data_IF_767490002687
#
_entry.id   IF_767490002687
#
_cell.length_a   1.000
_cell.length_b   1.000
_cell.length_c   1.000
_cell.angle_alpha   90.00
_cell.angle_beta   90.00
_cell.angle_gamma   90.00
#
_symmetry.space_group_name_H-M   'P 1'
#
loop_
_entity.id
_entity.type
_entity.pdbx_description
1 polymer ?
#
# COMPACT_ATOMS: atom_id res chain seq x y z
N UNK A 1 20.30 -10.16 -42.84
CA UNK A 1 19.14 -9.89 -41.47
C UNK A 1 19.86 -9.58 -40.42
N UNK A 2 20.53 -11.17 -40.43
CA UNK A 2 21.89 -11.17 -39.11
C UNK A 2 23.20 -9.89 -38.88
N UNK A 3 23.57 -9.77 -39.69
CA UNK A 3 24.37 -8.47 -39.75
C UNK A 3 24.17 -7.24 -39.21
N UNK A 4 22.79 -6.88 -39.62
CA UNK A 4 21.70 -5.19 -38.78
C UNK A 4 21.74 -5.47 -37.39
N UNK A 5 21.68 -6.91 -36.71
CA UNK A 5 21.74 -6.92 -35.52
C UNK A 5 23.31 -6.76 -34.48
N UNK A 6 24.02 -7.47 -35.34
CA UNK A 6 25.34 -6.92 -34.43
C UNK A 6 25.76 -5.83 -34.34
N UNK A 7 25.15 -4.93 -35.28
CA UNK A 7 26.07 -3.48 -35.67
C UNK A 7 25.52 -2.46 -34.23
N UNK A 8 23.95 -3.14 -34.06
CA UNK A 8 22.87 -2.39 -32.84
C UNK A 8 23.74 -2.63 -31.26
N UNK A 9 24.10 -3.75 -31.18
CA UNK A 9 24.95 -4.34 -29.73
C UNK A 9 26.09 -3.22 -29.55
N UNK A 10 26.96 -3.44 -30.60
CA UNK A 10 28.46 -2.78 -30.70
C UNK A 10 28.33 -0.71 -30.25
N UNK A 11 27.24 -0.40 -30.84
CA UNK A 11 26.20 0.85 -30.61
C UNK A 11 26.41 0.71 -28.64
N UNK A 12 25.71 0.18 -28.18
CA UNK A 12 25.17 0.38 -26.96
C UNK A 12 26.40 0.17 -26.22
N UNK A 13 27.58 -0.93 -26.29
CA UNK A 13 28.47 -0.42 -25.64
C UNK A 13 29.81 0.55 -25.53
N UNK A 14 29.93 1.38 -26.78
CA UNK A 14 30.47 2.67 -26.94
C UNK A 14 30.38 3.72 -26.11
N UNK A 15 29.04 3.80 -25.76
CA UNK A 15 28.84 5.13 -25.01
C UNK A 15 28.69 6.12 -26.24
N UNK A 16 28.79 6.21 -27.38
CA UNK A 16 28.42 7.08 -28.52
C UNK A 16 27.13 7.75 -28.40
N UNK A 17 26.97 8.24 -27.49
CA UNK A 17 25.49 9.08 -27.72
C UNK A 17 25.81 10.26 -28.85
N UNK A 18 25.69 9.93 -30.62
CA UNK A 18 25.49 11.28 -30.88
C UNK A 18 23.70 12.30 -30.66
N UNK A 19 24.35 13.38 -31.05
CA UNK A 19 22.82 14.03 -30.66
C UNK A 19 22.06 14.17 -31.27
N UNK A 20 20.40 13.62 -30.73
CA UNK A 20 19.55 13.52 -31.85
C UNK A 20 19.11 15.29 -32.69
N UNK A 21 18.86 14.95 -33.94
CA UNK A 21 18.49 16.24 -34.58
C UNK A 21 16.98 16.84 -34.12
N UNK A 22 17.42 18.23 -33.56
CA UNK A 22 16.53 18.92 -33.01
C UNK A 22 15.55 18.83 -34.10
N UNK A 23 14.14 19.04 -34.15
CA UNK A 23 13.43 18.47 -35.07
C UNK A 23 12.49 19.87 -34.51
N UNK A 24 12.47 20.86 -35.53
CA UNK A 24 11.96 22.16 -35.00
C UNK A 24 10.24 21.85 -34.92
N UNK A 25 9.47 21.73 -34.25
CA UNK A 25 8.06 21.78 -34.32
C UNK A 25 7.27 23.16 -34.57
N UNK A 26 6.96 23.36 -35.78
CA UNK A 26 6.29 24.72 -35.65
C UNK A 26 5.19 24.53 -35.48
N UNK A 27 4.54 25.05 -34.38
CA UNK A 27 2.95 25.31 -33.98
C UNK A 27 2.36 26.14 -34.90
N UNK A 28 1.19 24.92 -35.18
CA UNK A 28 0.24 25.48 -35.66
C UNK A 28 -0.30 26.28 -35.38
N UNK A 29 -1.17 27.16 -35.84
CA UNK A 29 -2.26 28.87 -35.04
C UNK A 29 -3.48 28.38 -34.79
N UNK A 30 -4.05 29.23 -33.88
CA UNK A 30 -5.02 29.06 -32.88
C UNK A 30 -6.37 28.59 -33.89
N UNK A 31 -7.28 28.00 -33.57
CA UNK A 31 -8.36 27.37 -34.64
C UNK A 31 -9.28 28.16 -33.32
N UNK A 32 -10.34 29.62 -33.63
CA UNK A 32 -11.34 30.20 -32.96
C UNK A 32 -12.51 29.24 -32.40
N UNK A 33 -12.57 29.58 -31.04
CA UNK A 33 -13.42 28.59 -29.92
C UNK A 33 -14.74 29.56 -30.54
N UNK A 34 -15.58 28.57 -31.07
CA UNK A 34 -17.56 29.37 -31.24
C UNK A 34 -18.03 29.08 -29.87
N UNK A 35 -18.78 30.30 -29.51
CA UNK A 35 -19.56 30.01 -28.41
C UNK A 35 -20.54 28.75 -28.20
N UNK A 36 -20.78 28.52 -27.11
CA UNK A 36 -21.99 27.37 -26.87
C UNK A 36 -23.58 28.04 -26.75
N UNK A 37 -24.54 27.67 -26.67
CA UNK A 37 -25.45 27.80 -26.36
C UNK A 37 -26.45 28.15 -25.47
N UNK A 38 -26.88 29.26 -24.48
CA UNK A 38 -27.26 29.06 -23.80
C UNK A 38 -28.54 27.98 -23.55
N UNK A 39 -29.08 27.22 -22.85
CA UNK A 39 -29.52 26.84 -22.44
C UNK A 39 -30.51 27.46 -20.84
N UNK A 40 -31.76 27.97 -21.40
CA UNK A 40 -32.87 28.10 -20.75
C UNK A 40 -33.31 27.07 -20.24
N UNK A 41 -32.80 26.98 -18.71
CA UNK A 41 -34.20 25.85 -17.45
C UNK A 41 -34.65 27.42 -16.75
N UNK A 42 -35.96 26.34 -17.05
CA UNK A 42 -37.34 27.08 -16.42
C UNK A 42 -37.18 27.12 -14.84
N UNK A 43 -36.83 27.43 -14.01
CA UNK A 43 -37.72 27.84 -12.71
C UNK A 43 -38.93 26.38 -12.58
N UNK A 44 -38.95 25.82 -12.02
CA UNK A 44 -39.76 25.06 -10.78
C UNK A 44 -39.13 24.43 -9.89
N UNK A 45 -39.53 24.95 -8.04
CA UNK A 45 -39.73 24.68 -6.99
C UNK A 45 -41.40 25.50 -6.73
N UNK A 46 -41.66 24.60 -5.60
CA UNK A 46 -41.31 24.00 -4.52
C UNK A 46 -42.48 22.70 -4.22
N UNK A 47 -42.18 21.53 -4.10
CA UNK A 47 -43.29 20.69 -3.60
C UNK A 47 -42.78 19.78 -1.99
N UNK A 48 -43.33 20.10 -0.64
CA UNK A 48 -43.05 19.60 0.47
C UNK A 48 -43.53 18.37 0.16
N UNK A 49 -43.17 17.58 1.09
CA UNK A 49 -43.49 16.11 1.76
C UNK A 49 -42.21 15.32 2.98
N UNK A 50 -42.75 15.66 4.36
CA UNK A 50 -42.56 15.29 5.20
C UNK A 50 -41.44 13.64 5.37
N UNK A 51 -40.50 14.03 6.58
CA UNK A 51 -39.98 13.11 6.66
C UNK A 51 -40.25 11.19 6.70
N UNK A 52 -39.68 9.95 6.41
CA UNK A 52 -39.38 9.12 7.48
C UNK A 52 -38.39 9.59 7.98
N UNK A 53 -37.90 9.14 9.81
CA UNK A 53 -36.86 8.86 10.35
C UNK A 53 -36.74 7.34 10.02
N UNK A 54 -35.57 7.46 9.65
CA UNK A 54 -35.06 5.79 9.52
C UNK A 54 -33.72 5.83 10.09
N UNK A 55 -33.62 5.22 11.37
CA UNK A 55 -32.86 4.10 11.80
C UNK A 55 -31.55 4.26 12.21
N UNK A 56 -30.71 4.42 13.47
CA UNK A 56 -29.46 4.68 14.07
C UNK A 56 -29.02 3.60 12.73
N UNK A 57 -27.47 4.42 12.26
CA UNK A 57 -26.34 3.80 11.71
C UNK A 57 -25.92 2.71 12.80
N UNK A 58 -25.78 1.35 12.52
CA UNK A 58 -25.12 0.61 13.43
C UNK A 58 -23.57 0.78 13.44
N UNK A 59 -23.01 0.88 14.64
CA UNK A 59 -21.66 0.95 14.84
C UNK A 59 -21.00 -0.38 14.24
N UNK A 60 -19.97 0.05 14.14
CA UNK A 60 -18.87 -1.31 13.88
C UNK A 60 -18.87 -1.96 14.66
N UNK A 61 -19.74 -3.07 14.26
CA UNK A 61 -19.24 -4.76 14.62
C UNK A 61 -18.13 -4.46 15.26
N UNK A 62 -17.65 -4.89 16.66
CA UNK A 62 -16.26 -5.79 16.91
C UNK A 62 -16.13 -7.29 16.42
N UNK A 63 -14.82 -7.23 15.88
CA UNK A 63 -14.70 -8.44 14.81
C UNK A 63 -14.84 -9.48 15.99
N UNK A 64 -16.13 -10.18 16.27
CA UNK A 64 -16.27 -11.72 16.96
C UNK A 64 -15.84 -12.07 15.78
N UNK A 65 -15.10 -13.36 15.80
CA UNK A 65 -14.38 -14.19 15.06
C UNK A 65 -15.34 -14.74 14.48
N UNK A 66 -14.56 -14.95 13.27
CA UNK A 66 -14.71 -15.98 12.20
C UNK A 66 -14.33 -17.55 12.43
N UNK A 67 -15.09 -18.02 13.69
CA UNK A 67 -14.98 -19.49 14.09
C UNK A 67 -15.84 -19.97 13.00
N UNK A 68 -14.87 -20.90 12.11
CA UNK A 68 -15.95 -21.12 11.17
C UNK A 68 -15.27 -21.80 9.97
N UNK A 69 -14.12 -20.99 9.68
CA UNK A 69 -13.33 -21.03 8.44
C UNK A 69 -12.60 -21.96 8.76
N UNK A 70 -12.59 -23.60 8.40
CA UNK A 70 -11.30 -24.20 8.54
C UNK A 70 -10.20 -24.10 8.52
N UNK A 71 -9.19 -24.34 9.28
CA UNK A 71 -7.42 -23.71 9.47
C UNK A 71 -7.11 -24.45 8.32
N UNK A 72 -6.11 -23.80 7.54
CA UNK A 72 -5.10 -24.26 6.26
C UNK A 72 -4.59 -25.50 6.74
N UNK A 73 -4.19 -26.65 6.15
CA UNK A 73 -3.62 -27.87 6.42
C UNK A 73 -1.98 -27.44 6.39
N UNK A 74 -1.92 -26.26 5.80
CA UNK A 74 -0.33 -25.97 6.32
C UNK A 74 -0.40 -25.21 7.55
N UNK A 75 -1.03 -24.54 8.12
CA UNK A 75 -1.09 -23.68 9.30
C UNK A 75 -1.12 -24.76 10.23
N UNK A 76 -1.96 -26.03 10.31
CA UNK A 76 -2.29 -27.15 11.13
C UNK A 76 -1.11 -27.91 11.29
N UNK A 77 -0.54 -28.30 10.22
CA UNK A 77 1.20 -28.85 10.02
C UNK A 77 2.11 -27.70 11.16
N UNK A 78 2.27 -26.92 10.74
CA UNK A 78 2.77 -25.72 11.15
C UNK A 78 3.00 -25.58 13.21
N UNK A 79 1.41 -25.68 13.21
CA UNK A 79 1.43 -25.50 14.43
C UNK A 79 1.96 -27.27 15.35
N UNK A 80 1.60 -28.11 14.81
CA UNK A 80 2.27 -29.52 15.11
C UNK A 80 4.23 -29.70 15.20
N UNK A 81 4.43 -28.78 14.42
CA UNK A 81 6.02 -28.64 13.99
C UNK A 81 6.39 -27.51 15.45
N UNK A 82 5.93 -26.47 15.46
CA UNK A 82 5.89 -25.85 16.73
C UNK A 82 5.94 -26.44 18.16
N UNK A 83 5.19 -27.21 18.20
CA UNK A 83 4.70 -27.85 19.52
C UNK A 83 6.02 -28.93 19.54
N UNK A 84 6.71 -29.61 18.39
CA UNK A 84 7.73 -30.63 18.58
C UNK A 84 8.58 -29.68 18.90
N UNK A 85 8.95 -28.45 18.43
CA UNK A 85 10.46 -27.83 18.03
C UNK A 85 10.42 -26.15 18.34
N UNK A 86 10.30 -25.57 19.73
CA UNK A 86 9.58 -24.34 19.79
C UNK A 86 10.73 -23.02 18.87
N UNK A 87 12.08 -23.34 19.06
CA UNK A 87 12.57 -22.93 18.01
C UNK A 87 12.58 -22.51 16.55
N UNK A 88 11.46 -23.20 15.87
CA UNK A 88 11.58 -23.26 14.34
C UNK A 88 12.10 -21.69 13.54
N UNK A 89 13.09 -21.77 13.12
CA UNK A 89 13.12 -20.90 11.95
C UNK A 89 12.13 -20.81 10.24
N UNK A 90 11.58 -19.58 10.24
CA UNK A 90 10.98 -18.84 8.82
C UNK A 90 11.06 -19.64 7.70
N UNK A 91 12.88 -19.73 7.69
CA UNK A 91 13.85 -20.41 6.54
C UNK A 91 13.54 -21.93 6.76
N UNK A 92 13.77 -23.15 7.85
CA UNK A 92 13.73 -24.28 8.03
C UNK A 92 12.04 -24.66 7.61
N UNK A 93 10.91 -23.97 8.32
CA UNK A 93 9.21 -23.82 7.82
C UNK A 93 9.33 -23.69 6.26
N UNK A 94 9.49 -22.88 5.41
CA UNK A 94 9.91 -23.11 4.26
C UNK A 94 10.37 -24.38 2.96
N UNK A 95 11.18 -24.79 3.88
CA UNK A 95 12.02 -25.67 3.24
C UNK A 95 10.82 -26.86 3.37
N UNK A 96 10.21 -26.95 5.00
CA UNK A 96 9.54 -28.51 5.09
C UNK A 96 8.51 -28.45 4.60
N UNK A 97 7.70 -27.17 4.11
CA UNK A 97 6.51 -26.69 3.54
C UNK A 97 6.35 -26.92 2.27
N UNK A 98 7.70 -26.28 1.60
CA UNK A 98 7.82 -25.87 0.25
C UNK A 98 7.12 -24.51 -0.37
N UNK A 99 6.97 -23.74 0.83
CA UNK A 99 6.55 -22.50 0.96
C UNK A 99 7.26 -21.67 0.66
N UNK A 100 6.93 -20.54 0.16
CA UNK A 100 7.76 -18.60 0.12
C UNK A 100 8.12 -18.38 1.67
N UNK A 101 9.14 -18.30 1.36
CA UNK A 101 9.89 -17.74 3.32
C UNK A 101 8.55 -16.32 3.90
N UNK A 102 8.36 -15.98 3.28
CA UNK A 102 7.12 -14.85 3.18
C UNK A 102 6.02 -14.77 4.03
N UNK A 103 4.79 -16.14 3.24
CA UNK A 103 4.03 -16.99 3.83
C UNK A 103 4.69 -18.12 4.76
N UNK A 104 5.48 -18.31 5.17
CA UNK A 104 6.56 -19.30 6.21
C UNK A 104 6.43 -18.13 7.78
N UNK A 105 6.57 -16.90 7.72
CA UNK A 105 6.78 -16.18 8.84
C UNK A 105 5.08 -15.96 9.15
N UNK A 106 4.42 -15.85 7.94
CA UNK A 106 2.62 -15.31 8.70
C UNK A 106 2.47 -16.88 9.10
N UNK A 107 2.83 -17.99 8.59
CA UNK A 107 2.04 -19.30 9.60
C UNK A 107 2.81 -19.51 10.88
N UNK A 108 4.06 -18.95 11.10
CA UNK A 108 4.46 -18.87 12.50
C UNK A 108 4.04 -18.06 13.07
N UNK A 109 3.50 -16.84 12.59
CA UNK A 109 3.19 -15.74 13.59
C UNK A 109 1.60 -16.24 13.49
N UNK A 110 0.64 -16.44 12.89
CA UNK A 110 -0.63 -17.09 13.48
C UNK A 110 -0.38 -18.18 14.11
N UNK A 111 0.34 -19.46 13.77
CA UNK A 111 0.29 -20.31 15.00
C UNK A 111 0.82 -19.93 16.08
N UNK A 112 1.78 -18.91 16.28
CA UNK A 112 2.33 -18.86 17.87
C UNK A 112 1.08 -17.69 18.78
N UNK A 113 0.33 -17.03 17.93
CA UNK A 113 -1.05 -16.63 18.17
C UNK A 113 -2.09 -17.35 18.63
N UNK A 114 -2.04 -19.01 18.15
CA UNK A 114 -3.00 -19.56 18.28
C UNK A 114 -2.61 -20.36 19.38
N UNK A 115 -1.46 -20.65 19.83
CA UNK A 115 -0.84 -21.44 20.86
C UNK A 115 -0.55 -20.64 21.84
N UNK A 116 -0.75 -19.57 21.75
CA UNK A 116 -0.30 -18.78 22.84
C UNK A 116 -2.14 -18.64 23.71
N UNK A 117 -2.87 -18.52 22.87
CA UNK A 117 -4.68 -18.71 23.19
C UNK A 117 -5.16 -19.99 24.08
N UNK A 118 -4.62 -21.26 23.82
CA UNK A 118 -4.39 -22.35 24.32
C UNK A 118 -3.70 -21.92 25.72
N UNK A 119 -2.88 -21.80 26.34
CA UNK A 119 -1.87 -21.16 27.33
C UNK A 119 -2.86 -20.25 28.09
N UNK A 120 -3.43 -19.20 27.83
CA UNK A 120 -3.94 -18.04 28.30
C UNK A 120 -5.58 -18.00 28.96
N UNK A 121 -6.11 -19.52 29.15
CA UNK A 121 -6.93 -19.32 30.27
C UNK A 121 -6.53 -20.06 31.15
N UNK A 122 -5.05 -19.81 32.03
CA UNK A 122 -4.15 -20.43 33.36
C UNK A 122 -3.42 -19.33 33.28
N UNK A 123 -3.48 -18.10 32.47
CA UNK A 123 -2.26 -17.08 32.94
C UNK A 123 -2.16 -15.92 32.94
N UNK A 124 -3.25 -15.42 33.83
CA UNK A 124 -3.47 -14.10 34.68
C UNK A 124 -1.80 -14.18 35.41
N UNK A 125 -0.95 -13.28 35.19
CA UNK A 125 -0.10 -12.81 35.46
C UNK A 125 1.35 -13.75 35.52
N UNK A 126 2.10 -12.64 34.38
CA UNK A 126 3.71 -12.55 34.81
C UNK A 126 3.80 -11.45 33.42
N UNK A 127 4.52 -10.47 34.31
CA UNK A 127 5.65 -10.25 34.62
C UNK A 127 6.51 -9.77 33.64
N UNK A 128 6.78 -8.89 32.61
CA UNK A 128 7.73 -9.09 31.65
C UNK A 128 9.03 -9.36 32.80
N UNK A 129 10.03 -10.78 32.59
CA UNK A 129 11.53 -10.66 33.01
C UNK A 129 12.29 -10.64 31.66
N UNK A 130 12.80 -9.70 31.95
CA UNK A 130 13.65 -8.79 30.42
C UNK A 130 15.40 -9.69 31.15
N UNK A 131 15.67 -10.76 30.62
CA UNK A 131 16.97 -11.42 30.73
C UNK A 131 18.02 -10.20 30.76
N UNK A 132 18.90 -11.61 31.26
CA UNK A 132 20.46 -10.79 31.82
C UNK A 132 21.09 -9.93 30.94
N UNK A 133 21.77 -9.12 30.91
CA UNK A 133 22.48 -7.86 30.28
C UNK A 133 23.83 -8.38 30.42
N UNK A 134 25.21 -8.78 29.96
CA UNK A 134 26.55 -9.18 30.25
C UNK A 134 26.95 -7.79 31.19
N UNK A 135 27.20 -8.66 32.21
CA UNK A 135 28.19 -7.41 32.80
C UNK A 135 29.44 -6.73 32.25
N UNK A 136 29.67 -4.90 32.37
CA UNK A 136 30.83 -4.76 32.33
C UNK A 136 30.80 -3.66 33.80
N UNK A 137 32.37 -3.67 34.08
CA UNK A 137 32.67 -3.32 35.43
C UNK A 137 32.35 -1.84 35.79
N UNK A 138 31.26 -1.28 36.69
CA UNK A 138 31.23 0.51 36.70
C UNK A 138 32.34 1.23 37.29
N UNK A 139 32.45 2.15 35.94
CA UNK A 139 33.32 3.48 36.67
C UNK A 139 32.14 4.22 37.69
N UNK A 140 32.66 4.82 38.83
CA UNK A 140 31.56 5.76 39.38
C UNK A 140 31.66 7.15 38.78
N UNK A 141 30.80 7.23 38.22
CA UNK A 141 30.11 8.79 37.58
C UNK A 141 28.95 8.92 38.57
N UNK A 142 29.21 9.88 39.62
CA UNK A 142 28.24 10.64 40.68
C UNK A 142 26.68 11.17 39.27
N UNK A 143 25.86 10.62 39.33
CA UNK A 143 24.81 10.76 38.26
C UNK A 143 24.16 11.58 39.52
N UNK A 144 23.88 13.04 39.66
CA UNK A 144 22.91 13.82 40.16
C UNK A 144 21.27 13.38 39.45
N UNK A 145 20.77 13.45 39.99
CA UNK A 145 19.09 13.24 39.46
C UNK A 145 18.37 14.61 38.91
N UNK A 146 18.65 14.59 37.27
CA UNK A 146 18.25 15.87 36.90
C UNK A 146 16.79 15.52 36.99
N UNK A 147 16.51 16.20 37.29
CA UNK A 147 14.73 16.23 37.58
C UNK A 147 14.31 17.07 36.64
N UNK A 148 13.81 16.57 35.81
CA UNK A 148 13.62 17.12 34.39
C UNK A 148 12.16 17.37 34.80
N UNK A 149 11.64 19.18 35.61
CA UNK A 149 10.63 19.83 35.59
C UNK A 149 10.17 20.28 34.43
N UNK A 150 9.15 19.17 34.14
CA UNK A 150 8.25 18.91 33.06
C UNK A 150 7.26 19.96 32.97
N UNK A 151 7.90 21.62 32.46
CA UNK A 151 6.81 23.04 32.52
C UNK A 151 5.86 22.39 32.19
N UNK A 152 4.71 22.77 33.01
CA UNK A 152 3.29 22.32 32.09
C UNK A 152 2.97 23.04 30.44
N UNK A 153 3.81 23.89 30.38
CA UNK A 153 3.62 24.63 28.99
C UNK A 153 4.31 23.65 28.18
N UNK A 154 5.15 22.98 28.08
CA UNK A 154 5.69 21.54 27.28
C UNK A 154 4.34 20.59 27.15
N UNK A 155 3.83 20.61 28.05
CA UNK A 155 2.35 19.03 27.96
C UNK A 155 1.40 20.18 26.89
N UNK A 156 1.09 21.20 27.39
CA UNK A 156 0.10 21.89 26.39
C UNK A 156 0.58 22.28 25.22
N UNK A 157 1.94 22.36 25.18
CA UNK A 157 1.88 22.43 23.63
C UNK A 157 2.54 21.39 22.62
N UNK A 158 2.32 20.19 23.66
CA UNK A 158 2.65 18.66 23.00
C UNK A 158 1.28 18.10 22.66
N UNK A 159 0.27 18.64 23.69
CA UNK A 159 -1.10 18.31 23.15
C UNK A 159 -2.10 18.74 21.80
N UNK A 160 -1.54 20.82 22.04
CA UNK A 160 -1.67 21.18 21.07
C UNK A 160 -1.58 20.33 19.51
N UNK A 161 -0.06 20.07 19.99
CA UNK A 161 0.43 19.11 18.10
C UNK A 161 -0.23 18.27 18.03
N UNK A 162 -0.70 17.62 18.95
CA UNK A 162 -1.03 15.95 18.75
C UNK A 162 -2.57 16.65 18.24
N UNK A 163 -3.12 17.50 18.92
CA UNK A 163 -4.80 17.65 18.21
C UNK A 163 -4.77 18.29 16.81
N UNK A 164 -3.58 19.01 16.59
CA UNK A 164 -3.24 19.18 15.09
C UNK A 164 -3.16 17.91 14.27
N UNK A 165 -2.27 17.34 14.43
CA UNK A 165 -2.21 16.25 13.73
C UNK A 165 -2.97 14.82 14.01
N UNK A 166 -3.60 15.02 14.52
CA UNK A 166 -5.37 13.80 14.70
C UNK A 166 -5.93 14.73 13.92
N UNK A 167 -6.26 16.17 13.89
CA UNK A 167 -7.30 16.87 13.16
C UNK A 167 -6.70 16.27 11.30
N UNK A 168 -5.25 16.87 10.97
CA UNK A 168 -4.79 16.68 9.18
C UNK A 168 -4.99 14.91 9.08
N UNK A 169 -5.00 13.54 10.37
CA UNK A 169 -4.91 12.65 9.99
C UNK A 169 -6.72 12.42 9.76
N UNK A 170 -7.24 13.25 10.78
CA UNK A 170 -8.70 12.63 10.35
C UNK A 170 -9.41 13.36 8.95
N UNK A 171 -8.62 14.54 8.23
CA UNK A 171 -9.06 15.39 7.30
C UNK A 171 -8.64 14.49 6.43
N UNK A 172 -7.28 13.81 6.37
CA UNK A 172 -6.96 12.70 5.56
C UNK A 172 -7.77 11.39 4.99
N UNK A 173 -8.36 11.12 6.63
CA UNK A 173 -9.10 9.59 6.13
C UNK A 173 -10.55 10.24 5.98
N UNK A 174 -11.34 11.29 5.73
CA UNK A 174 -12.27 11.85 5.47
C UNK A 174 -12.27 12.48 4.13
N UNK A 175 -10.96 12.77 3.83
CA UNK A 175 -10.70 12.65 2.05
C UNK A 175 -9.99 11.45 1.87
N UNK A 176 -11.23 10.43 1.75
CA UNK A 176 -10.97 8.99 1.11
C UNK A 176 -10.11 9.67 -0.23
N UNK A 177 -9.23 8.57 -0.30
CA UNK A 177 -8.60 8.81 -1.53
C UNK A 177 -9.74 8.09 -2.36
N UNK A 178 -10.16 9.06 -2.94
CA UNK A 178 -12.12 8.57 -4.12
C UNK A 178 -11.55 7.54 -4.35
N UNK A 179 -11.48 6.01 -3.41
CA UNK A 179 -11.77 4.69 -3.90
C UNK A 179 -9.98 5.17 -4.70
N UNK A 180 -9.03 3.86 -4.40
CA UNK A 180 -8.32 3.32 -5.26
C UNK A 180 -9.21 2.54 -6.37
N UNK A 181 -9.48 2.97 -7.22
CA UNK A 181 -10.67 2.81 -8.24
C UNK A 181 -10.30 1.53 -8.64
N UNK A 182 -10.51 0.13 -8.00
CA UNK A 182 -10.06 -1.58 -8.56
C UNK A 182 -10.39 -0.98 -9.84
N UNK A 183 -8.89 -0.55 -10.27
CA UNK A 183 -8.92 -0.58 -11.82
C UNK A 183 -9.13 -1.82 -12.62
N UNK A 184 -10.49 -1.54 -13.49
CA UNK A 184 -11.01 -2.57 -13.68
C UNK A 184 -9.63 -3.46 -14.80
N UNK A 185 -9.43 -4.76 -14.77
CA UNK A 185 -8.90 -5.76 -15.50
C UNK A 185 -8.99 -5.75 -16.77
N UNK A 186 -10.69 -4.84 -17.44
CA UNK A 186 -10.78 -4.86 -18.57
C UNK A 186 -10.34 -3.47 -19.30
N UNK A 187 -9.85 -2.79 -18.38
CA UNK A 187 -8.94 -0.81 -18.73
C UNK A 187 -7.71 -1.15 -19.41
N UNK A 188 -6.71 -2.53 -18.00
CA UNK A 188 -5.69 -2.24 -18.05
C UNK A 188 -5.37 -3.33 -19.35
N UNK A 189 -6.15 -4.39 -19.49
CA UNK A 189 -6.11 -4.92 -20.68
C UNK A 189 -5.67 -3.70 -22.19
N UNK A 190 -7.06 -3.22 -21.95
CA UNK A 190 -7.18 -2.12 -22.94
C UNK A 190 -6.04 -1.35 -22.99
N UNK A 191 -5.73 -0.45 -21.99
CA UNK A 191 -4.01 0.00 -22.33
C UNK A 191 -2.82 -0.50 -22.59
N UNK A 192 -2.71 -1.97 -22.22
CA UNK A 192 -1.70 -2.84 -22.67
C UNK A 192 -1.60 -3.09 -24.65
N UNK A 193 -3.58 -3.74 -24.84
CA UNK A 193 -3.90 -3.74 -26.40
C UNK A 193 -3.39 -2.09 -27.35
N UNK A 194 -3.49 -1.36 -26.51
CA UNK A 194 -3.71 -0.12 -27.11
C UNK A 194 -2.12 0.29 -27.54
N UNK A 195 -1.10 -0.01 -26.44
CA UNK A 195 0.37 0.24 -26.48
C UNK A 195 0.94 -0.61 -27.92
N UNK A 196 0.45 -1.84 -27.53
CA UNK A 196 1.08 -2.93 -28.56
C UNK A 196 0.56 -2.65 -29.98
N UNK A 197 -0.49 -1.36 -30.33
CA UNK A 197 -0.72 -0.86 -31.66
C UNK A 197 0.22 0.45 -31.91
N UNK A 198 0.97 0.14 -30.69
CA UNK A 198 1.67 1.37 -31.17
C UNK A 198 1.64 2.91 -30.95
N UNK A 199 0.16 3.08 -30.11
CA UNK A 199 -0.27 4.34 -29.46
C UNK A 199 0.55 4.84 -29.02
N UNK A 200 0.66 6.40 -28.57
CA UNK A 200 1.54 7.12 -27.29
C UNK A 200 0.80 6.79 -25.74
N UNK A 201 1.98 7.13 -24.87
CA UNK A 201 0.94 7.36 -23.74
C UNK A 201 -0.03 8.60 -23.66
N UNK A 202 0.46 9.89 -24.06
CA UNK A 202 -0.92 10.74 -24.14
C UNK A 202 -1.90 10.29 -25.11
N UNK A 203 -2.00 9.67 -26.09
CA UNK A 203 -2.96 9.41 -27.04
C UNK A 203 -3.86 8.36 -25.87
N UNK A 204 -2.97 7.45 -25.25
CA UNK A 204 -4.13 6.14 -24.77
C UNK A 204 -4.83 7.14 -23.21
N UNK A 205 -3.82 7.99 -22.76
CA UNK A 205 -4.56 8.43 -21.65
C UNK A 205 -5.77 9.17 -22.06
N UNK A 206 -5.75 10.13 -23.04
CA UNK A 206 -6.60 11.22 -23.50
C UNK A 206 -7.68 9.83 -24.35
N UNK A 207 -7.60 9.39 -24.36
CA UNK A 207 -9.14 8.47 -25.42
C UNK A 207 -9.53 7.39 -23.70
N UNK A 208 -8.88 6.93 -23.08
CA UNK A 208 -9.56 6.35 -21.97
C UNK A 208 -10.06 7.31 -20.65
N UNK A 209 -9.64 8.67 -20.72
CA UNK A 209 -9.87 9.64 -20.00
C UNK A 209 -9.41 8.99 -18.52
N UNK A 210 -8.07 8.42 -18.91
CA UNK A 210 -7.10 8.05 -17.72
C UNK A 210 -5.46 9.12 -17.41
N UNK A 211 -5.32 9.63 -16.44
CA UNK A 211 -3.93 10.17 -16.35
C UNK A 211 -2.76 9.71 -16.63
N UNK A 212 -1.84 10.14 -17.72
CA UNK A 212 -0.72 9.75 -18.46
C UNK A 212 -0.02 8.87 -16.88
N UNK A 213 0.22 9.08 -15.99
CA UNK A 213 1.25 9.07 -14.73
C UNK A 213 0.44 7.51 -14.17
N UNK A 214 -0.97 7.29 -14.36
CA UNK A 214 -1.26 5.61 -14.37
C UNK A 214 -0.88 4.84 -15.22
N UNK A 215 -1.48 5.65 -17.02
CA UNK A 215 -0.63 4.10 -18.08
C UNK A 215 0.64 4.27 -17.83
N UNK A 216 1.22 5.10 -17.89
CA UNK A 216 3.09 4.82 -17.60
C UNK A 216 3.08 4.21 -16.72
N UNK A 217 2.28 3.76 -15.43
CA UNK A 217 2.48 2.67 -14.36
C UNK A 217 2.03 1.37 -14.92
N UNK A 218 0.91 1.25 -15.72
CA UNK A 218 0.59 -0.08 -15.72
C UNK A 218 1.28 -0.59 -17.14
N UNK A 219 1.61 -0.13 -17.83
CA UNK A 219 2.76 -0.63 -18.92
C UNK A 219 4.11 -0.82 -18.39
N UNK A 220 4.68 -0.12 -17.47
CA UNK A 220 5.89 -0.60 -16.13
C UNK A 220 6.00 -1.83 -15.75
N UNK A 221 4.19 -1.91 -15.03
CA UNK A 221 3.93 -3.30 -14.27
C UNK A 221 3.82 -4.68 -15.71
N UNK A 222 3.30 -3.86 -16.58
CA UNK A 222 2.93 -5.41 -17.86
C UNK A 222 4.68 -5.75 -18.18
N UNK A 223 5.36 -4.73 -18.76
CA UNK A 223 6.84 -4.78 -18.74
C UNK A 223 7.65 -5.87 -17.95
N UNK A 224 7.45 -5.59 -16.47
CA UNK A 224 8.32 -6.73 -16.00
C UNK A 224 7.62 -7.37 -15.47
N UNK A 225 6.64 -7.86 -15.53
CA UNK A 225 5.64 -9.38 -15.37
C UNK A 225 6.16 -10.13 -16.97
N UNK A 226 5.94 -9.70 -17.66
CA UNK A 226 6.56 -10.07 -18.98
C UNK A 226 8.40 -10.75 -18.72
N UNK A 227 8.55 -9.39 -18.59
CA UNK A 227 10.68 -9.83 -18.68
C UNK A 227 10.95 -11.36 -17.41
N UNK A 228 9.76 -11.19 -16.37
CA UNK A 228 10.07 -12.67 -15.68
C UNK A 228 10.01 -13.81 -15.84
N UNK A 229 9.29 -14.28 -17.29
CA UNK A 229 8.63 -15.71 -17.68
C UNK A 229 9.83 -15.50 -18.96
#
# INVERSE_FOLDING_TARGET
MIRKLLSWADNLLNGKTEPAPIVNLQRPAKAAVAPLPKFLIEKSAPSAAPRPVLAATPGPAPDSGRRGRPVSDSLTRTIKLLASNEELTPAELAKVLKVTSSYARTLLRRARLRSGEETSETATSQVIKTGPRPALPPAPVAVEPVQTVVSGDMLATVLDRLEAAEGEIQSLRSSRPATRATWSNSRRAEVIHRSTKGQTVEQIASDLVVPSGEVRFILKVHRLMVAAH
#
